data_IF_374889128349
#
_entry.id   IF_374889128349
#
_cell.length_a   1.000
_cell.length_b   1.000
_cell.length_c   1.000
_cell.angle_alpha   90.00
_cell.angle_beta   90.00
_cell.angle_gamma   90.00
#
_symmetry.space_group_name_H-M   'P 1'
#
loop_
_entity.id
_entity.type
_entity.pdbx_description
1 polymer ?
#
# COMPACT_ATOMS: atom_id res chain seq x y z
N UNK A 1 -6.27 -2.91 -21.00
CA UNK A 1 -5.22 -1.46 -20.46
C UNK A 1 -3.76 -1.79 -20.58
N UNK A 2 -3.22 -1.05 -21.21
CA UNK A 2 -1.91 -1.15 -21.31
C UNK A 2 -1.10 -0.86 -19.95
N UNK A 3 -0.09 -1.82 -19.69
CA UNK A 3 0.90 -1.93 -18.54
C UNK A 3 1.50 -0.96 -18.74
N UNK A 4 1.48 -0.20 -17.98
CA UNK A 4 2.59 1.22 -17.67
C UNK A 4 3.77 0.36 -17.77
N UNK A 5 4.51 0.89 -18.74
CA UNK A 5 5.61 0.61 -18.89
C UNK A 5 6.38 1.77 -17.87
N UNK A 6 6.61 1.00 -16.52
CA UNK A 6 7.82 1.93 -15.85
C UNK A 6 8.44 1.60 -16.46
N UNK A 7 9.12 2.97 -16.81
CA UNK A 7 10.36 2.41 -17.55
C UNK A 7 11.51 2.47 -16.95
N UNK A 8 11.70 1.10 -17.26
CA UNK A 8 13.00 -0.57 -16.18
C UNK A 8 13.99 0.17 -16.53
N UNK A 9 14.65 1.34 -16.86
CA UNK A 9 16.01 1.45 -16.99
C UNK A 9 16.25 0.80 -15.13
N UNK A 10 17.51 -0.22 -15.62
CA UNK A 10 18.31 -0.62 -14.45
C UNK A 10 19.03 0.59 -13.93
N UNK A 11 19.31 0.74 -12.69
CA UNK A 11 19.93 1.95 -12.42
C UNK A 11 20.38 1.46 -10.64
N UNK A 12 21.71 2.26 -10.23
CA UNK A 12 22.39 1.58 -9.45
C UNK A 12 21.60 3.11 -7.95
N UNK A 13 21.21 1.87 -6.98
CA UNK A 13 21.01 3.21 -5.90
C UNK A 13 22.19 3.36 -5.16
N UNK A 14 23.51 3.11 -5.21
CA UNK A 14 24.46 3.41 -4.24
C UNK A 14 25.61 4.73 -4.73
N UNK A 15 24.83 6.03 -4.55
CA UNK A 15 24.93 7.44 -4.10
C UNK A 15 25.46 7.48 -2.87
N UNK A 16 26.86 8.58 -3.47
CA UNK A 16 27.88 8.94 -2.17
C UNK A 16 27.95 10.71 -2.80
N UNK A 17 27.72 11.16 -2.03
CA UNK A 17 27.81 12.73 -1.58
C UNK A 17 26.65 13.77 -2.21
N UNK A 18 25.39 12.87 -2.30
CA UNK A 18 23.75 13.60 -3.14
C UNK A 18 23.99 14.47 -1.79
N UNK A 19 23.56 14.27 -0.25
CA UNK A 19 23.56 15.53 0.42
C UNK A 19 24.12 17.12 0.44
N UNK A 20 25.63 16.95 -0.53
CA UNK A 20 26.55 17.87 -0.86
C UNK A 20 25.85 19.01 -1.80
N UNK A 21 25.13 18.32 -2.80
CA UNK A 21 24.39 18.96 -4.23
C UNK A 21 23.44 19.97 -3.25
N UNK A 22 23.16 20.80 -4.29
CA UNK A 22 21.95 21.86 -4.29
C UNK A 22 21.13 21.24 -4.66
N UNK A 23 19.51 21.84 -4.52
CA UNK A 23 18.05 21.01 -4.76
C UNK A 23 18.20 21.33 -6.47
N UNK A 24 18.60 21.66 -7.06
CA UNK A 24 18.14 21.53 -8.41
C UNK A 24 19.41 21.06 -9.06
N UNK A 25 20.88 20.59 -8.89
CA UNK A 25 21.67 19.37 -9.04
C UNK A 25 20.90 17.91 -8.73
N UNK A 26 20.39 17.81 -7.23
CA UNK A 26 19.91 16.87 -7.13
C UNK A 26 19.00 16.23 -7.77
N UNK A 27 17.68 17.17 -8.22
CA UNK A 27 16.72 16.95 -9.13
C UNK A 27 17.54 16.55 -10.84
N UNK A 28 18.41 17.19 -10.67
CA UNK A 28 18.94 16.95 -12.43
C UNK A 28 19.44 15.55 -12.43
N UNK A 29 20.34 15.12 -11.12
CA UNK A 29 20.71 13.85 -11.10
C UNK A 29 19.64 12.65 -11.26
N UNK A 30 18.81 13.04 -10.23
CA UNK A 30 17.69 11.98 -10.04
C UNK A 30 16.87 11.96 -11.56
N UNK A 31 16.92 12.88 -12.13
CA UNK A 31 15.85 13.19 -13.36
C UNK A 31 17.02 11.90 -14.59
N UNK A 32 18.48 12.39 -14.61
CA UNK A 32 19.10 11.37 -15.20
C UNK A 32 18.93 9.85 -14.95
N UNK A 33 18.43 9.85 -14.01
CA UNK A 33 19.02 8.47 -13.02
C UNK A 33 17.37 7.31 -13.42
N UNK A 34 16.46 8.12 -12.99
CA UNK A 34 15.21 7.34 -13.08
C UNK A 34 14.43 8.09 -14.47
N UNK A 35 15.06 8.61 -15.43
CA UNK A 35 14.58 9.28 -16.89
C UNK A 35 13.47 9.84 -16.74
N UNK A 36 13.16 10.97 -15.94
CA UNK A 36 11.79 11.56 -15.91
C UNK A 36 11.30 12.06 -17.01
N UNK A 37 10.35 12.18 -17.22
CA UNK A 37 9.56 12.90 -18.48
C UNK A 37 9.61 14.37 -18.27
N UNK A 38 9.40 15.64 -18.97
CA UNK A 38 9.19 16.89 -18.58
C UNK A 38 8.05 17.30 -17.92
N UNK A 39 6.72 16.48 -17.88
CA UNK A 39 6.25 16.74 -16.85
C UNK A 39 6.80 16.35 -14.99
N UNK A 40 7.25 15.43 -15.11
CA UNK A 40 7.70 14.90 -13.83
C UNK A 40 9.10 16.05 -12.77
N UNK A 41 9.94 16.37 -14.46
CA UNK A 41 10.83 17.05 -13.59
C UNK A 41 10.21 18.53 -13.10
N UNK A 42 9.11 18.75 -13.87
CA UNK A 42 8.12 20.32 -13.60
C UNK A 42 7.76 20.34 -12.10
N UNK A 43 7.32 18.84 -11.84
CA UNK A 43 7.12 18.51 -10.61
C UNK A 43 7.54 18.73 -9.41
N UNK A 44 8.61 18.17 -10.00
CA UNK A 44 10.00 17.99 -8.97
C UNK A 44 10.58 19.66 -8.16
N UNK A 45 10.57 20.27 -9.36
CA UNK A 45 11.28 21.68 -9.50
C UNK A 45 9.54 22.34 -8.51
N UNK A 46 8.40 22.07 -8.31
CA UNK A 46 7.94 22.69 -7.13
C UNK A 46 7.64 22.55 -6.13
N UNK A 47 8.12 22.87 -4.98
CA UNK A 47 7.77 22.55 -3.61
C UNK A 47 6.22 22.61 -2.92
N UNK A 48 5.17 22.13 -4.16
CA UNK A 48 3.73 22.07 -4.08
C UNK A 48 3.28 21.30 -4.94
N UNK A 49 2.83 20.40 -4.51
CA UNK A 49 2.08 19.61 -6.10
C UNK A 49 0.51 19.62 -6.50
N UNK A 50 -0.56 19.80 -5.59
CA UNK A 50 -1.91 19.95 -6.00
C UNK A 50 -2.56 21.22 -5.97
N UNK A 51 -3.13 21.83 -7.38
CA UNK A 51 -4.11 22.67 -7.43
C UNK A 51 -5.30 22.83 -6.78
N UNK A 52 -5.64 24.04 -6.28
CA UNK A 52 -6.69 24.08 -5.13
C UNK A 52 -7.71 23.07 -5.61
N UNK A 53 -8.26 22.95 -7.10
CA UNK A 53 -9.19 22.28 -7.38
C UNK A 53 -9.28 20.81 -7.01
N UNK A 54 -7.79 20.34 -6.85
CA UNK A 54 -7.31 19.08 -6.77
C UNK A 54 -7.29 18.82 -5.45
N UNK A 55 -6.92 19.56 -4.25
CA UNK A 55 -6.64 19.45 -2.99
C UNK A 55 -8.68 18.86 -2.35
N UNK A 56 -9.33 20.16 -3.18
CA UNK A 56 -10.62 20.00 -2.69
C UNK A 56 -11.77 19.06 -2.91
N UNK A 57 -11.01 17.70 -3.48
CA UNK A 57 -11.63 16.48 -4.09
C UNK A 57 -10.80 15.44 -3.32
N UNK A 58 -9.83 15.80 -2.17
CA UNK A 58 -9.26 14.98 -1.79
C UNK A 58 -9.60 14.37 0.15
N UNK A 59 -10.47 15.68 0.47
CA UNK A 59 -10.93 15.71 1.99
C UNK A 59 -11.88 16.83 2.41
N UNK A 60 -12.97 16.58 2.53
CA UNK A 60 -14.02 18.41 2.58
C UNK A 60 -12.82 19.10 3.49
N UNK A 61 -14.06 20.46 3.62
CA UNK A 61 -13.75 21.77 3.84
C UNK A 61 -11.86 22.16 3.83
N UNK A 62 -11.54 21.45 2.69
CA UNK A 62 -9.38 22.03 2.23
C UNK A 62 -9.79 23.89 2.52
N UNK A 63 -8.88 24.30 3.06
CA UNK A 63 -8.89 25.68 2.81
C UNK A 63 -7.39 26.00 2.50
N UNK A 64 -6.12 24.71 2.39
CA UNK A 64 -4.50 25.32 2.59
C UNK A 64 -3.94 23.70 2.37
N UNK A 65 -2.89 23.45 1.75
CA UNK A 65 -2.13 22.05 2.15
C UNK A 65 -1.22 22.52 2.97
N UNK A 66 -0.62 21.02 3.75
CA UNK A 66 0.82 21.07 4.72
C UNK A 66 1.60 20.33 4.06
N UNK A 67 3.11 21.25 3.77
CA UNK A 67 4.15 20.50 2.85
C UNK A 67 5.05 19.81 4.21
N UNK A 68 5.74 18.58 3.93
CA UNK A 68 6.56 18.08 4.26
C UNK A 68 7.86 17.54 3.32
N UNK A 69 8.84 17.83 3.90
CA UNK A 69 10.05 17.57 3.18
C UNK A 69 10.09 15.95 2.77
N UNK A 70 10.34 16.21 1.40
CA UNK A 70 10.95 15.20 0.89
C UNK A 70 12.21 14.72 0.37
N UNK A 71 12.70 13.53 1.15
CA UNK A 71 13.70 13.24 0.75
C UNK A 71 14.36 12.18 0.02
N UNK A 72 15.54 11.37 -0.17
CA UNK A 72 15.99 10.23 -1.14
C UNK A 72 16.57 9.70 -0.15
N UNK A 73 16.47 8.80 0.13
CA UNK A 73 17.06 7.34 0.48
C UNK A 73 17.74 6.67 -0.10
N UNK A 74 19.20 6.50 -0.40
CA UNK A 74 19.76 5.79 -1.28
C UNK A 74 20.80 4.47 -0.55
N UNK A 75 21.24 3.65 -1.50
CA UNK A 75 21.58 2.69 -1.69
C UNK A 75 20.80 0.97 -0.98
N UNK A 76 19.77 1.23 -1.00
CA UNK A 76 18.94 0.19 -0.44
C UNK A 76 18.76 -0.76 -1.85
N UNK A 77 19.35 -2.48 -1.64
CA UNK A 77 18.96 -3.33 -2.62
C UNK A 77 17.91 -4.49 -1.92
N UNK A 78 16.76 -4.25 -2.56
CA UNK A 78 15.99 -5.98 -2.04
C UNK A 78 15.76 -6.63 -2.98
N UNK A 79 15.93 -8.10 -2.73
CA UNK A 79 16.13 -9.14 -3.38
C UNK A 79 17.08 -9.23 -4.47
N UNK A 80 18.06 -8.77 -4.36
CA UNK A 80 18.98 -8.50 -5.28
C UNK A 80 18.72 -7.10 -6.47
N UNK A 81 17.77 -6.43 -6.78
CA UNK A 81 17.44 -5.13 -6.77
C UNK A 81 17.50 -3.76 -6.55
N UNK A 82 17.63 -2.76 -7.09
CA UNK A 82 18.43 -1.46 -6.15
C UNK A 82 16.73 -0.29 -6.02
N UNK A 83 16.61 0.34 -5.38
CA UNK A 83 15.40 0.86 -5.06
C UNK A 83 16.19 2.11 -4.56
N UNK A 84 15.65 3.26 -4.80
CA UNK A 84 15.35 4.23 -4.63
C UNK A 84 13.90 4.74 -3.42
N UNK A 85 14.46 5.25 -2.32
CA UNK A 85 13.08 5.21 -1.36
C UNK A 85 12.84 6.83 -1.10
N UNK A 86 11.70 7.52 -1.61
CA UNK A 86 11.06 8.51 -1.26
C UNK A 86 11.08 8.22 0.31
N UNK A 87 10.95 9.32 0.81
CA UNK A 87 10.39 9.88 2.45
C UNK A 87 10.58 11.10 2.76
N UNK A 88 8.89 11.15 3.10
CA UNK A 88 8.23 12.34 3.44
C UNK A 88 8.25 12.61 4.81
N UNK A 89 9.28 13.23 5.64
CA UNK A 89 9.67 13.43 6.49
C UNK A 89 10.55 14.41 7.07
N UNK A 90 9.94 15.65 8.36
CA UNK A 90 10.76 16.50 8.76
C UNK A 90 11.96 16.39 9.91
N UNK A 91 11.83 15.27 10.66
CA UNK A 91 12.94 15.10 11.49
C UNK A 91 14.38 14.88 10.47
N UNK A 92 15.24 15.58 11.17
CA UNK A 92 16.81 15.18 10.78
C UNK A 92 17.43 14.22 10.72
N UNK A 93 18.42 14.14 10.18
CA UNK A 93 18.91 12.76 10.40
C UNK A 93 18.36 11.60 10.12
N UNK A 94 17.02 11.36 10.04
CA UNK A 94 16.90 10.14 9.48
C UNK A 94 17.04 9.81 8.21
N UNK A 95 16.81 10.27 7.54
CA UNK A 95 17.07 10.03 5.78
C UNK A 95 18.68 9.53 5.42
N UNK A 96 19.62 10.33 6.06
CA UNK A 96 20.49 9.89 6.44
C UNK A 96 20.95 8.82 6.75
N UNK A 97 20.76 8.45 8.27
CA UNK A 97 20.52 7.20 8.84
C UNK A 97 20.07 5.74 8.28
N UNK A 98 19.33 5.95 7.42
CA UNK A 98 18.54 4.72 6.33
C UNK A 98 19.21 4.63 5.71
N UNK A 99 19.62 5.78 4.94
CA UNK A 99 20.88 5.57 3.23
C UNK A 99 22.09 4.88 3.92
N UNK A 100 22.73 5.37 5.07
CA UNK A 100 23.83 4.83 6.19
C UNK A 100 23.76 3.02 6.33
N UNK A 101 22.73 2.93 6.94
CA UNK A 101 22.08 1.47 7.42
C UNK A 101 22.47 0.48 5.88
N UNK A 102 21.88 1.18 4.87
CA UNK A 102 21.59 0.45 3.49
C UNK A 102 22.76 0.16 2.83
N UNK A 103 23.95 1.46 3.03
CA UNK A 103 25.23 0.92 2.56
C UNK A 103 25.57 0.00 3.20
N UNK A 104 25.47 0.13 5.19
CA UNK A 104 26.16 -1.22 5.55
C UNK A 104 25.95 -2.15 4.61
N UNK A 105 24.84 -2.75 4.82
CA UNK A 105 23.92 -4.04 4.57
C UNK A 105 24.02 -4.32 3.15
N UNK A 106 24.42 -3.37 1.81
CA UNK A 106 24.69 -3.84 0.68
C UNK A 106 25.74 -4.74 0.59
N UNK A 107 27.01 -4.33 1.12
CA UNK A 107 27.65 -5.06 1.47
C UNK A 107 28.20 -6.46 1.99
N UNK A 108 26.97 -6.94 2.49
CA UNK A 108 26.72 -8.48 2.44
C UNK A 108 25.61 -8.74 1.89
N UNK A 109 24.92 -8.54 0.55
CA UNK A 109 24.18 -8.55 -0.10
C UNK A 109 22.81 -7.55 -0.61
N UNK A 110 22.68 -6.53 0.43
CA UNK A 110 21.46 -6.02 1.03
C UNK A 110 20.71 -6.55 1.86
N UNK A 111 19.06 -6.41 1.70
CA UNK A 111 18.18 -6.78 2.55
C UNK A 111 16.99 -8.03 1.29
N UNK A 112 16.70 -9.26 2.18
CA UNK A 112 15.62 -10.24 1.81
C UNK A 112 14.49 -9.85 2.19
N UNK A 113 13.76 -10.00 1.40
CA UNK A 113 12.01 -10.07 1.81
C UNK A 113 11.12 -11.43 1.25
N UNK A 114 10.68 -11.88 1.34
CA UNK A 114 9.51 -12.37 1.16
C UNK A 114 8.24 -11.82 0.37
N UNK A 115 8.03 -12.86 -0.70
CA UNK A 115 6.43 -12.28 -1.73
C UNK A 115 5.34 -12.49 -0.44
N UNK A 116 4.51 -11.45 0.12
CA UNK A 116 3.12 -11.38 0.78
C UNK A 116 2.20 -11.46 0.21
N UNK A 117 1.36 -12.42 0.35
CA UNK A 117 -0.25 -11.87 -0.56
C UNK A 117 -0.35 -10.79 0.21
N UNK A 118 -1.27 -9.80 -1.09
CA UNK A 118 -1.73 -8.76 -0.56
C UNK A 118 -3.40 -9.72 -0.31
N UNK A 119 -3.70 -9.90 1.12
CA UNK A 119 -4.87 -10.40 1.71
C UNK A 119 -5.48 -9.73 2.89
N UNK A 120 -6.22 -9.21 2.61
CA UNK A 120 -7.08 -7.93 3.34
C UNK A 120 -8.43 -8.87 4.47
N UNK A 121 -8.77 -8.49 5.61
CA UNK A 121 -9.43 -8.74 6.03
C UNK A 121 -10.27 -8.28 6.78
N UNK A 122 -11.88 -8.01 6.22
CA UNK A 122 -13.54 -7.96 6.25
C UNK A 122 -14.17 -8.81 7.43
N UNK A 123 -14.39 -8.08 8.44
CA UNK A 123 -15.23 -8.58 9.38
C UNK A 123 -16.34 -8.18 9.72
N UNK A 124 -17.28 -8.82 9.37
CA UNK A 124 -18.49 -9.21 9.89
C UNK A 124 -19.43 -9.43 11.27
N UNK A 125 -19.57 -8.66 12.10
CA UNK A 125 -20.03 -9.22 13.66
C UNK A 125 -21.25 -9.26 13.49
N UNK A 126 -21.51 -11.08 13.45
CA UNK A 126 -22.67 -11.25 14.38
C UNK A 126 -22.92 -11.16 15.95
N UNK A 127 -24.51 -11.01 16.19
CA UNK A 127 -24.14 -10.45 18.04
C UNK A 127 -25.65 -11.25 18.47
N UNK A 128 -26.26 -11.52 19.40
CA UNK A 128 -27.56 -11.91 19.59
C UNK A 128 -27.82 -13.50 19.11
N UNK A 129 -26.77 -14.23 19.08
CA UNK A 129 -26.90 -15.55 18.60
C UNK A 129 -27.51 -16.60 19.88
N UNK A 130 -28.26 -17.28 19.22
CA UNK A 130 -29.40 -18.23 20.08
C UNK A 130 -28.63 -19.18 20.61
N UNK A 131 -28.16 -20.00 19.44
CA UNK A 131 -27.17 -21.44 18.88
C UNK A 131 -25.83 -20.90 18.38
N UNK A 132 -24.90 -20.93 18.76
CA UNK A 132 -23.54 -20.60 18.17
C UNK A 132 -23.41 -21.57 17.32
N UNK A 133 -23.38 -22.60 17.40
CA UNK A 133 -22.76 -23.78 17.26
C UNK A 133 -23.31 -24.30 15.68
N UNK A 134 -24.90 -24.01 15.89
CA UNK A 134 -25.74 -23.98 14.41
C UNK A 134 -25.44 -23.08 13.60
N UNK A 135 -25.16 -21.72 14.18
CA UNK A 135 -24.87 -20.23 13.68
C UNK A 135 -23.24 -20.88 12.75
N UNK A 136 -22.59 -21.23 13.63
CA UNK A 136 -21.04 -21.80 12.51
C UNK A 136 -21.23 -22.65 11.81
N UNK A 137 -22.31 -23.67 11.77
CA UNK A 137 -22.46 -24.81 10.96
C UNK A 137 -23.33 -24.47 9.94
N UNK A 138 -24.37 -23.13 10.07
CA UNK A 138 -24.98 -22.68 8.61
C UNK A 138 -23.49 -22.11 7.83
N UNK A 139 -23.30 -21.16 8.29
CA UNK A 139 -21.87 -20.00 7.59
C UNK A 139 -21.29 -20.74 6.80
N UNK A 140 -20.67 -22.20 7.41
CA UNK A 140 -19.98 -22.90 7.05
C UNK A 140 -20.60 -23.80 6.17
N UNK A 141 -21.58 -24.13 5.62
CA UNK A 141 -22.78 -24.41 4.78
C UNK A 141 -22.55 -24.07 3.57
N UNK A 142 -22.94 -22.74 3.98
CA UNK A 142 -23.26 -21.77 2.93
C UNK A 142 -22.04 -20.61 2.17
N UNK A 143 -20.63 -21.21 2.70
CA UNK A 143 -19.48 -20.39 2.71
C UNK A 143 -19.33 -19.97 1.02
N UNK A 144 -19.85 -20.99 0.02
CA UNK A 144 -19.19 -21.08 -1.22
C UNK A 144 -20.65 -19.52 -2.19
N UNK A 145 -21.57 -19.80 -1.31
CA UNK A 145 -22.54 -18.65 -1.72
C UNK A 145 -22.36 -17.53 -1.28
N UNK A 146 -22.02 -17.54 0.09
CA UNK A 146 -21.27 -16.35 0.58
C UNK A 146 -20.39 -15.97 -0.07
N UNK A 147 -18.78 -16.14 -0.72
CA UNK A 147 -17.66 -16.10 -1.30
C UNK A 147 -18.49 -15.30 -2.84
N UNK A 148 -19.89 -15.85 -3.69
CA UNK A 148 -19.84 -15.92 -4.76
C UNK A 148 -20.80 -14.48 -4.70
N UNK A 149 -21.47 -14.08 -3.70
CA UNK A 149 -22.12 -12.67 -3.19
C UNK A 149 -21.21 -11.70 -2.80
N UNK A 150 -20.10 -12.22 -2.66
CA UNK A 150 -18.99 -11.25 -2.08
C UNK A 150 -18.80 -10.73 -3.25
N UNK A 151 -17.94 -11.48 -4.23
CA UNK A 151 -17.11 -11.58 -5.31
C UNK A 151 -18.06 -10.77 -6.66
N UNK A 152 -19.18 -11.00 -6.33
CA UNK A 152 -20.52 -10.17 -7.61
C UNK A 152 -20.55 -8.14 -7.30
N UNK A 153 -19.86 -7.99 -6.21
CA UNK A 153 -19.41 -6.55 -5.76
C UNK A 153 -18.43 -6.04 -6.25
N UNK A 154 -17.81 -6.81 -7.01
CA UNK A 154 -16.28 -6.25 -7.88
C UNK A 154 -15.96 -7.06 -9.15
N UNK A 155 -16.45 -7.08 -10.43
CA UNK A 155 -16.33 -8.31 -11.43
C UNK A 155 -15.24 -8.31 -11.91
N UNK A 156 -14.34 -6.69 -11.43
CA UNK A 156 -13.12 -6.34 -12.46
C UNK A 156 -12.22 -6.97 -11.36
N UNK A 157 -12.25 -6.98 -10.30
CA UNK A 157 -11.17 -7.18 -9.60
C UNK A 157 -11.42 -8.72 -9.89
N UNK A 158 -12.36 -9.70 -9.74
CA UNK A 158 -12.04 -11.26 -10.08
C UNK A 158 -11.55 -11.39 -11.35
N UNK A 159 -12.11 -10.56 -12.20
CA UNK A 159 -11.57 -10.86 -14.00
C UNK A 159 -9.82 -10.60 -13.75
N UNK A 160 -9.32 -9.80 -12.96
CA UNK A 160 -7.91 -9.48 -12.36
C UNK A 160 -7.42 -10.70 -11.66
N UNK A 161 -8.14 -11.61 -11.36
CA UNK A 161 -7.79 -12.43 -10.25
C UNK A 161 -7.46 -12.52 -8.69
N UNK A 162 -7.93 -11.55 -8.46
CA UNK A 162 -8.64 -11.25 -6.86
C UNK A 162 -9.87 -11.70 -6.48
N UNK A 163 -10.24 -11.01 -5.46
CA UNK A 163 -11.36 -11.50 -5.07
C UNK A 163 -11.88 -11.83 -3.58
N UNK A 164 -12.97 -12.69 -3.01
CA UNK A 164 -12.97 -12.93 -1.91
C UNK A 164 -12.37 -14.49 -2.05
N UNK A 165 -11.52 -14.89 -1.39
CA UNK A 165 -11.00 -16.49 -1.59
C UNK A 165 -11.23 -16.80 0.02
N UNK A 166 -11.77 -16.66 0.70
CA UNK A 166 -11.71 -17.35 2.11
C UNK A 166 -12.59 -17.26 2.94
N UNK A 167 -13.52 -17.77 3.99
CA UNK A 167 -14.27 -17.18 5.12
C UNK A 167 -13.78 -17.94 6.28
N UNK A 168 -13.19 -17.23 7.10
CA UNK A 168 -13.17 -17.96 8.91
C UNK A 168 -13.95 -17.69 9.89
N UNK A 169 -14.49 -18.29 10.76
CA UNK A 169 -15.22 -17.93 12.03
C UNK A 169 -14.57 -17.54 13.18
N UNK A 170 -14.67 -16.84 13.94
CA UNK A 170 -13.92 -16.86 15.04
C UNK A 170 -14.89 -16.00 15.89
N UNK A 171 -14.95 -17.15 17.22
CA UNK A 171 -15.62 -16.55 18.88
C UNK A 171 -15.13 -15.29 19.76
N UNK A 172 -15.68 -14.84 20.08
CA UNK A 172 -15.39 -13.83 21.03
C UNK A 172 -16.40 -13.69 22.23
N UNK A 173 -15.64 -14.11 23.25
CA UNK A 173 -16.83 -13.62 24.79
C UNK A 173 -16.76 -12.37 25.13
N UNK A 174 -17.60 -11.86 25.70
CA UNK A 174 -17.41 -9.88 25.52
C UNK A 174 -17.98 -9.83 26.84
N UNK A 175 -18.15 -8.62 27.67
CA UNK A 175 -18.97 -8.27 28.72
C UNK A 175 -20.51 -8.51 28.60
N UNK A 176 -20.74 -8.31 27.04
CA UNK A 176 -22.49 -8.06 26.45
C UNK A 176 -22.22 -9.54 25.98
N UNK A 177 -21.90 -10.55 26.12
CA UNK A 177 -22.17 -11.98 25.69
C UNK A 177 -21.05 -12.13 24.70
N UNK A 178 -21.45 -13.64 23.87
CA UNK A 178 -20.94 -14.52 23.08
C UNK A 178 -21.16 -13.48 21.48
N UNK A 179 -20.31 -12.97 20.84
CA UNK A 179 -20.05 -12.96 19.64
C UNK A 179 -19.59 -13.84 18.53
N UNK A 180 -19.99 -13.67 16.93
CA UNK A 180 -19.42 -14.52 16.09
C UNK A 180 -19.07 -13.61 15.15
N UNK A 181 -17.74 -13.69 14.65
CA UNK A 181 -16.82 -12.75 13.76
C UNK A 181 -16.98 -13.63 12.68
N UNK A 182 -17.47 -13.45 11.51
CA UNK A 182 -16.71 -13.76 10.26
C UNK A 182 -15.79 -13.32 9.45
N UNK A 183 -14.95 -13.52 9.28
CA UNK A 183 -13.97 -12.65 8.46
C UNK A 183 -13.96 -13.32 7.40
N UNK A 184 -14.13 -12.33 6.22
CA UNK A 184 -13.75 -12.35 4.77
C UNK A 184 -12.45 -12.12 4.51
N UNK A 185 -11.84 -12.73 3.68
CA UNK A 185 -10.43 -13.26 3.43
C UNK A 185 -10.23 -12.69 1.98
N UNK A 186 -9.66 -11.56 1.28
CA UNK A 186 -9.93 -11.01 0.18
C UNK A 186 -8.68 -10.80 -0.66
N UNK A 187 -8.37 -11.49 -1.47
CA UNK A 187 -7.28 -10.81 -2.22
C UNK A 187 -7.27 -9.07 -3.08
N UNK A 188 -6.61 -8.43 -2.64
CA UNK A 188 -7.02 -7.23 -3.23
C UNK A 188 -5.57 -6.46 -4.17
N UNK A 189 -4.99 -7.73 -4.87
CA UNK A 189 -3.94 -7.48 -5.20
C UNK A 189 -3.01 -5.89 -5.13
N UNK A 190 -3.10 -5.07 -5.75
CA UNK A 190 -2.23 -3.88 -5.91
C UNK A 190 -3.13 -2.78 -4.92
N UNK A 191 -4.42 -2.91 -4.70
CA UNK A 191 -4.74 -1.74 -3.96
C UNK A 191 -4.73 -2.37 -2.08
N UNK A 192 -4.97 -1.30 -1.40
CA UNK A 192 -5.19 -1.36 -0.11
C UNK A 192 -6.29 -2.05 0.10
N UNK A 193 -7.60 -1.48 -0.57
CA UNK A 193 -8.35 -3.01 -0.13
C UNK A 193 -10.02 -2.40 0.47
N UNK A 194 -9.87 -1.19 1.43
CA UNK A 194 -10.63 -1.27 2.41
C UNK A 194 -11.90 -0.83 1.91
N UNK A 195 -12.58 0.15 0.93
CA UNK A 195 -13.39 -0.19 0.48
C UNK A 195 -13.92 -1.35 0.03
N UNK A 196 -13.06 -1.92 -0.80
CA UNK A 196 -13.53 -3.55 -1.45
C UNK A 196 -14.03 -4.36 -0.45
N UNK A 197 -12.95 -4.41 0.68
CA UNK A 197 -13.76 -5.47 1.68
C UNK A 197 -14.64 -4.72 2.51
N UNK A 198 -14.78 -3.98 2.08
CA UNK A 198 -16.48 -3.51 3.13
C UNK A 198 -17.56 -3.71 2.06
N UNK A 199 -17.40 -2.94 0.60
CA UNK A 199 -18.24 -3.02 0.04
C UNK A 199 -18.74 -5.04 -0.13
N UNK A 200 -17.80 -5.79 -0.31
CA UNK A 200 -17.67 -6.98 0.13
C UNK A 200 -18.53 -7.71 1.38
N UNK A 201 -18.44 -7.25 2.45
CA UNK A 201 -19.03 -7.13 4.13
C UNK A 201 -20.25 -7.11 3.85
N UNK A 202 -20.88 -6.01 3.40
CA UNK A 202 -22.36 -5.01 3.08
C UNK A 202 -23.23 -6.07 2.76
N UNK A 203 -22.41 -6.84 1.58
CA UNK A 203 -23.85 -7.66 0.79
C UNK A 203 -24.14 -9.25 0.93
#
# INVERSE_FOLDING_TARGET
MKKSEFRKKDFRSDISGFYRLSISERIKHLSEMVNFNQEELALMQNLGYFKASQIDTLIENVISSFQLPLGIAFNFRVNGKDYLIPMAIEEPSVVAAASNAAKMTRKHGGFYSDEVKSIMISQIQITQIYNLEDAKKSLIKNKDRILTLANQQDPLLNELGGGAIDLELRQLSTNKGVMLIVHLLVNVLDAMGANVVNTMAEA
#
